data_IF_388138953538
#
_entry.id   IF_388138953538
#
_cell.length_a   1.000
_cell.length_b   1.000
_cell.length_c   1.000
_cell.angle_alpha   90.00
_cell.angle_beta   90.00
_cell.angle_gamma   90.00
#
_symmetry.space_group_name_H-M   'P 1'
#
loop_
_entity.id
_entity.type
_entity.pdbx_description
1 polymer ?
#
# COMPACT_ATOMS: atom_id res chain seq x y z
N UNK A 1 -11.26 19.85 -14.25
CA UNK A 1 -12.86 19.92 -14.39
C UNK A 1 -12.92 18.26 -15.07
N UNK A 2 -12.46 17.33 -14.77
CA UNK A 2 -12.34 15.77 -15.25
C UNK A 2 -12.87 14.87 -14.82
N UNK A 3 -13.35 15.02 -13.84
CA UNK A 3 -13.71 13.98 -12.84
C UNK A 3 -15.58 13.68 -13.32
N UNK A 4 -15.52 15.28 -13.83
CA UNK A 4 -17.22 15.17 -14.06
C UNK A 4 -17.51 14.56 -15.69
N UNK A 5 -16.43 14.44 -16.57
CA UNK A 5 -16.16 13.89 -17.86
C UNK A 5 -16.32 12.54 -18.10
N UNK A 6 -15.78 11.73 -17.02
CA UNK A 6 -15.56 10.38 -16.88
C UNK A 6 -14.40 10.00 -17.90
N UNK A 7 -13.73 11.08 -18.22
CA UNK A 7 -12.46 10.76 -18.91
C UNK A 7 -11.33 10.16 -17.63
N UNK A 8 -10.72 9.04 -18.16
CA UNK A 8 -9.85 8.80 -17.10
C UNK A 8 -8.52 9.34 -17.16
N UNK A 9 -8.22 10.14 -16.38
CA UNK A 9 -6.94 10.63 -16.23
C UNK A 9 -6.00 10.19 -16.46
N UNK A 10 -5.00 10.51 -17.23
CA UNK A 10 -3.95 9.77 -17.20
C UNK A 10 -2.80 10.15 -16.04
N UNK A 11 -2.99 10.81 -15.15
CA UNK A 11 -2.01 11.40 -13.96
C UNK A 11 -3.41 11.82 -12.67
N UNK A 12 -3.39 11.49 -11.72
CA UNK A 12 -4.11 11.75 -10.17
C UNK A 12 -3.25 12.34 -9.63
N UNK A 13 -3.42 13.17 -9.03
CA UNK A 13 -2.71 14.20 -7.87
C UNK A 13 -2.84 13.73 -6.40
N UNK A 14 -2.98 13.40 -5.26
CA UNK A 14 -3.10 13.49 -4.26
C UNK A 14 -2.18 13.96 -2.82
N UNK A 15 -3.06 14.63 -2.05
CA UNK A 15 -2.26 15.31 -1.11
C UNK A 15 -3.21 14.80 0.43
N UNK A 16 -2.46 14.19 1.18
CA UNK A 16 -3.23 13.79 2.39
C UNK A 16 -2.95 13.97 3.84
N UNK A 17 -3.70 14.82 4.38
CA UNK A 17 -3.13 15.34 5.70
C UNK A 17 -4.23 15.04 6.56
N UNK A 18 -3.23 14.54 7.53
CA UNK A 18 -4.07 13.47 8.97
C UNK A 18 -3.75 14.80 10.30
N UNK A 19 -4.96 14.52 10.47
CA UNK A 19 -5.32 15.58 12.28
C UNK A 19 -5.66 14.73 12.91
N UNK A 20 -4.95 14.81 14.02
CA UNK A 20 -4.95 14.46 15.62
C UNK A 20 -6.58 14.39 16.11
N UNK A 21 -7.18 13.67 16.60
CA UNK A 21 -8.46 13.84 17.67
C UNK A 21 -7.84 15.02 18.56
N UNK A 22 -7.10 15.37 19.49
CA UNK A 22 -6.66 16.43 20.36
C UNK A 22 -6.32 17.68 19.64
N UNK A 23 -5.92 17.99 18.45
CA UNK A 23 -5.75 18.86 17.66
C UNK A 23 -7.86 19.58 16.96
N UNK A 24 -8.57 19.00 17.21
CA UNK A 24 -10.45 19.18 16.89
C UNK A 24 -10.94 19.98 18.09
N UNK A 25 -10.82 21.23 18.09
CA UNK A 25 -11.52 21.77 18.87
C UNK A 25 -13.34 20.84 19.76
N UNK A 26 -13.51 21.21 21.40
CA UNK A 26 -14.32 20.09 21.89
C UNK A 26 -15.69 21.21 21.46
N UNK A 27 -15.32 22.96 21.41
CA UNK A 27 -16.54 23.68 21.35
C UNK A 27 -16.74 23.91 19.88
N UNK A 28 -18.19 23.79 19.53
CA UNK A 28 -19.01 24.34 18.20
C UNK A 28 -18.41 25.86 17.25
N UNK A 29 -18.16 26.50 17.99
CA UNK A 29 -17.01 27.12 17.95
C UNK A 29 -16.46 27.90 17.00
N UNK A 30 -15.35 27.22 18.16
CA UNK A 30 -14.43 26.63 17.97
C UNK A 30 -13.56 25.80 16.96
N UNK A 31 -14.46 24.60 16.51
CA UNK A 31 -14.66 24.10 15.67
C UNK A 31 -15.05 24.93 14.24
N UNK A 32 -16.09 25.77 14.37
CA UNK A 32 -16.15 26.56 13.07
C UNK A 32 -15.46 27.15 12.56
N UNK A 33 -14.64 28.02 13.37
CA UNK A 33 -13.07 28.94 13.21
C UNK A 33 -12.03 27.48 12.77
N UNK A 34 -11.85 26.89 13.64
CA UNK A 34 -10.99 26.03 12.69
C UNK A 34 -10.97 25.10 11.44
N UNK A 35 -12.38 24.81 11.26
CA UNK A 35 -12.63 24.33 9.84
C UNK A 35 -12.37 25.49 8.87
N UNK A 36 -13.09 26.67 9.30
CA UNK A 36 -13.02 27.65 8.31
C UNK A 36 -11.26 27.84 8.07
N UNK A 37 -10.19 28.30 9.40
CA UNK A 37 -8.87 28.45 8.77
C UNK A 37 -8.41 27.24 8.33
N UNK A 38 -9.00 25.70 8.24
CA UNK A 38 -8.31 24.60 7.48
C UNK A 38 -8.83 24.75 6.07
N UNK A 39 -9.77 25.24 5.94
CA UNK A 39 -10.71 25.58 4.46
C UNK A 39 -9.96 26.17 3.86
N UNK A 40 -9.43 27.43 4.28
CA UNK A 40 -8.57 28.79 3.56
C UNK A 40 -7.30 27.90 3.41
N UNK A 41 -6.27 27.36 4.25
CA UNK A 41 -5.58 26.51 4.38
C UNK A 41 -5.07 25.45 2.90
N UNK A 42 -6.01 24.88 2.81
CA UNK A 42 -6.74 24.00 1.39
C UNK A 42 -6.59 24.48 0.04
N UNK A 43 -7.56 26.00 0.25
CA UNK A 43 -7.61 26.61 -1.03
C UNK A 43 -6.25 26.89 -1.77
N UNK A 44 -6.03 27.57 -0.42
CA UNK A 44 -4.04 28.05 -0.93
C UNK A 44 -3.57 26.88 -1.24
N UNK A 45 -3.92 25.64 -0.72
CA UNK A 45 -2.72 24.85 -1.44
C UNK A 45 -2.93 24.23 -2.85
N UNK A 46 -4.32 24.31 -3.13
CA UNK A 46 -4.99 24.04 -4.57
C UNK A 46 -4.75 25.22 -5.06
N UNK A 47 -4.38 26.55 -4.83
CA UNK A 47 -4.22 27.59 -5.56
C UNK A 47 -2.18 27.66 -6.00
N UNK A 48 -1.93 27.13 -5.17
CA UNK A 48 -0.42 26.89 -5.54
C UNK A 48 0.31 25.63 -6.26
N UNK A 49 -0.66 24.36 -6.00
CA UNK A 49 -0.65 23.64 -6.90
C UNK A 49 -1.22 23.89 -8.47
N UNK A 50 -2.82 24.63 -8.55
CA UNK A 50 -2.33 24.98 -10.12
C UNK A 50 -1.61 26.17 -10.53
N UNK A 51 -0.84 26.63 -10.11
CA UNK A 51 -0.09 27.30 -10.57
C UNK A 51 1.70 26.64 -10.64
N UNK A 52 1.84 25.80 -9.80
CA UNK A 52 2.85 24.73 -9.55
C UNK A 52 3.21 23.86 -10.72
N UNK A 53 2.11 23.18 -10.77
CA UNK A 53 1.67 21.84 -11.01
C UNK A 53 2.32 20.87 -10.08
N UNK A 54 2.55 20.79 -8.80
CA UNK A 54 2.83 19.61 -7.72
C UNK A 54 2.78 20.14 -6.49
N UNK A 55 2.34 19.35 -5.45
CA UNK A 55 2.34 20.13 -3.88
C UNK A 55 3.37 19.86 -3.23
N UNK A 56 3.81 20.40 -2.07
CA UNK A 56 4.67 20.80 -1.78
C UNK A 56 5.21 19.33 -0.68
N UNK A 57 6.73 19.21 -0.32
CA UNK A 57 7.24 18.06 -0.02
C UNK A 57 6.59 16.89 -0.36
N UNK A 58 6.02 16.93 -1.58
CA UNK A 58 6.65 15.33 -2.32
C UNK A 58 7.74 14.75 -1.65
N UNK A 59 7.39 13.39 -1.53
CA UNK A 59 8.20 12.31 -1.21
C UNK A 59 8.59 11.79 -2.24
N UNK A 60 10.11 11.93 -3.12
CA UNK A 60 10.53 10.93 -3.69
C UNK A 60 9.51 9.71 -3.38
N UNK A 61 8.74 9.03 -4.46
CA UNK A 61 8.32 7.68 -4.63
C UNK A 61 9.14 7.09 -4.41
N UNK A 62 9.80 6.11 -3.30
CA UNK A 62 10.74 4.95 -3.05
C UNK A 62 10.16 3.87 -4.10
N UNK A 63 10.83 4.34 -5.46
CA UNK A 63 10.90 3.32 -6.69
C UNK A 63 11.18 1.65 -5.90
N UNK A 64 9.74 1.34 -6.04
CA UNK A 64 9.59 -0.20 -5.93
C UNK A 64 10.63 -0.89 -7.05
N UNK A 65 12.13 -1.31 -6.06
CA UNK A 65 13.38 -2.02 -6.72
C UNK A 65 12.56 -2.92 -7.37
N UNK A 66 12.59 -3.13 -8.71
CA UNK A 66 12.00 -4.32 -9.45
C UNK A 66 12.84 -5.74 -8.76
N UNK A 67 14.34 -5.29 -8.92
CA UNK A 67 15.11 -6.27 -7.95
C UNK A 67 14.69 -6.93 -6.86
N UNK A 68 14.10 -5.94 -6.01
CA UNK A 68 13.56 -6.54 -4.53
C UNK A 68 12.30 -7.45 -5.09
N UNK A 69 11.39 -7.05 -5.53
CA UNK A 69 9.77 -7.45 -5.55
C UNK A 69 10.61 -9.12 -6.51
N UNK A 70 11.62 -8.97 -7.46
CA UNK A 70 11.86 -10.74 -8.29
C UNK A 70 12.45 -11.16 -7.13
N UNK A 71 13.28 -10.74 -6.06
CA UNK A 71 14.10 -11.45 -5.20
C UNK A 71 12.87 -12.25 -4.30
N UNK A 72 12.47 -11.38 -3.94
CA UNK A 72 11.20 -11.59 -2.85
C UNK A 72 10.01 -12.41 -3.57
N UNK A 73 9.96 -12.69 -4.91
CA UNK A 73 8.86 -13.72 -5.18
C UNK A 73 9.55 -14.65 -5.32
N UNK A 74 10.41 -14.97 -5.93
CA UNK A 74 12.08 -16.17 -5.73
C UNK A 74 11.70 -16.83 -4.36
N UNK A 75 11.51 -15.99 -3.57
CA UNK A 75 12.43 -16.81 -2.43
C UNK A 75 11.25 -17.16 -2.00
N UNK A 76 9.24 -16.68 -2.14
CA UNK A 76 8.11 -17.54 -1.71
C UNK A 76 7.83 -18.50 -2.61
N UNK A 77 8.64 -18.80 -3.95
CA UNK A 77 7.74 -19.60 -5.07
C UNK A 77 9.07 -20.80 -4.65
N UNK A 78 9.89 -20.30 -4.20
CA UNK A 78 11.05 -21.67 -3.57
C UNK A 78 10.76 -22.18 -2.22
N UNK A 79 10.23 -21.71 -1.64
CA UNK A 79 9.65 -21.85 -0.35
C UNK A 79 8.45 -23.08 -0.30
N UNK A 80 7.43 -21.77 -1.41
CA UNK A 80 6.36 -22.80 -1.47
C UNK A 80 6.75 -24.15 -2.31
N UNK A 81 7.54 -24.66 -3.25
CA UNK A 81 7.98 -25.68 -4.24
C UNK A 81 8.74 -26.98 -3.45
N UNK A 82 10.04 -25.90 -2.20
CA UNK A 82 10.47 -26.72 -1.32
C UNK A 82 9.53 -27.53 -0.15
N UNK A 83 8.48 -26.41 -0.01
CA UNK A 83 7.25 -26.83 1.22
C UNK A 83 6.07 -28.24 0.71
N UNK A 84 6.40 -28.23 -0.41
CA UNK A 84 5.27 -28.97 -1.74
C UNK A 84 6.13 -30.51 -1.71
N UNK A 85 7.23 -29.98 -1.83
CA UNK A 85 8.04 -31.63 -2.56
C UNK A 85 8.45 -32.23 -1.24
N UNK A 86 8.62 -31.45 0.06
CA UNK A 86 8.81 -32.25 1.22
C UNK A 86 7.83 -32.82 1.80
N UNK A 87 6.30 -32.40 1.75
CA UNK A 87 5.35 -32.89 1.44
C UNK A 87 4.69 -34.38 1.11
N UNK A 88 5.06 -34.14 -0.46
CA UNK A 88 5.19 -35.28 -1.01
C UNK A 88 6.35 -36.47 -1.16
N UNK A 89 7.52 -35.79 -1.03
CA UNK A 89 8.36 -36.92 -0.73
C UNK A 89 8.28 -37.47 0.70
N UNK A 90 7.87 -36.71 1.81
CA UNK A 90 7.40 -37.35 2.86
C UNK A 90 6.12 -38.59 2.85
N UNK A 91 5.24 -38.44 2.21
CA UNK A 91 4.29 -39.40 1.91
C UNK A 91 5.07 -41.00 1.17
N UNK A 92 6.30 -40.51 0.28
CA UNK A 92 6.56 -41.43 -0.54
C UNK A 92 7.89 -42.07 0.13
N UNK A 93 8.58 -41.64 1.09
CA UNK A 93 9.69 -41.94 2.30
C UNK A 93 8.88 -42.96 3.42
N UNK A 94 7.59 -42.35 3.56
CA UNK A 94 6.57 -42.89 5.02
C UNK A 94 6.05 -44.33 3.86
N UNK A 95 5.56 -44.12 2.76
CA UNK A 95 4.80 -44.70 2.23
C UNK A 95 6.28 -45.88 1.60
N UNK A 96 7.33 -45.75 1.58
CA UNK A 96 8.19 -47.11 1.33
C UNK A 96 8.40 -47.90 2.51
N UNK A 97 8.53 -47.02 3.58
CA UNK A 97 9.19 -47.32 5.10
C UNK A 97 8.24 -48.55 5.46
N UNK A 98 6.68 -48.03 5.29
CA UNK A 98 5.72 -48.92 5.66
C UNK A 98 5.26 -50.17 4.73
N UNK A 99 5.65 -50.55 3.25
CA UNK A 99 5.95 -51.74 2.87
C UNK A 99 7.19 -52.46 3.04
N UNK A 100 8.23 -51.61 2.84
CA UNK A 100 9.38 -52.73 3.59
C UNK A 100 9.21 -53.38 4.94
N UNK A 101 8.60 -52.76 5.58
CA UNK A 101 7.87 -53.36 7.88
C UNK A 101 6.99 -54.38 7.40
N UNK A 102 6.11 -54.14 5.77
CA UNK A 102 5.24 -55.82 5.60
C UNK A 102 5.87 -56.80 4.98
N UNK A 103 6.74 -56.85 4.39
CA UNK A 103 7.55 -58.03 3.95
C UNK A 103 8.44 -58.84 4.69
N UNK A 104 8.61 -58.19 6.09
CA UNK A 104 9.06 -59.55 7.47
C UNK A 104 8.26 -59.64 8.13
#
# INVERSE_FOLDING_TARGET
MDNVFGTDPSEVYIHVKRVLTKEIPASEAESSAWLMDSFKSKDRLLSDFNAQGQFPNQRPEEELSILKCIATFGVIVSLTLFSLCSSHCGKFLVGTVKLNSCVH
#
